data_IF_306685277178
#
_entry.id   IF_306685277178
#
_cell.length_a   1.000
_cell.length_b   1.000
_cell.length_c   1.000
_cell.angle_alpha   90.00
_cell.angle_beta   90.00
_cell.angle_gamma   90.00
#
_symmetry.space_group_name_H-M   'P 1'
#
loop_
_entity.id
_entity.type
_entity.pdbx_description
1 polymer ?
#
# COMPACT_ATOMS: atom_id res chain seq x y z
N UNK A 1 20.66 -2.17 4.63
CA UNK A 1 20.01 -3.12 4.89
C UNK A 1 19.16 -3.06 3.74
N UNK A 2 18.53 -4.09 2.85
CA UNK A 2 17.29 -4.31 1.70
C UNK A 2 16.67 -4.76 2.75
N UNK A 3 15.21 -4.59 2.82
CA UNK A 3 13.60 -4.43 3.08
C UNK A 3 13.14 -4.83 1.65
N UNK A 4 12.48 -6.28 2.26
CA UNK A 4 10.83 -6.26 1.77
C UNK A 4 10.04 -5.15 1.19
N UNK A 5 9.37 -4.83 -0.06
CA UNK A 5 8.66 -3.91 -0.15
C UNK A 5 7.65 -4.21 -0.38
N UNK A 6 6.25 -3.98 -0.42
CA UNK A 6 5.15 -4.45 -0.60
C UNK A 6 3.92 -3.82 -1.29
N UNK A 7 3.76 -4.02 -2.06
CA UNK A 7 2.53 -3.41 -3.14
C UNK A 7 1.28 -4.24 -3.37
N UNK A 8 0.35 -3.31 -2.96
CA UNK A 8 -1.13 -4.08 -2.85
C UNK A 8 -1.70 -3.09 -4.39
N UNK A 9 -2.45 -4.20 -4.81
CA UNK A 9 -3.11 -3.73 -5.85
C UNK A 9 -4.72 -3.82 -5.77
N UNK A 10 -5.76 -3.58 -6.44
CA UNK A 10 -7.04 -3.60 -6.78
C UNK A 10 -7.68 -2.77 -5.95
N UNK A 11 -7.07 -1.54 -4.90
CA UNK A 11 -7.87 -0.90 -4.52
C UNK A 11 -8.45 0.03 -5.12
N UNK A 12 -9.81 0.16 -4.95
CA UNK A 12 -11.12 1.15 -5.82
C UNK A 12 -11.73 2.16 -4.87
N UNK A 13 -11.25 2.17 -3.99
CA UNK A 13 -11.71 3.42 -2.80
C UNK A 13 -10.67 4.07 -2.20
N UNK A 14 -10.17 5.03 -1.74
CA UNK A 14 -9.49 6.25 -1.14
C UNK A 14 -9.75 6.07 -0.25
N UNK A 15 -10.02 5.68 0.90
CA UNK A 15 -10.16 5.10 2.34
C UNK A 15 -9.38 3.50 2.24
N UNK A 16 -9.38 3.05 1.80
CA UNK A 16 -8.73 1.81 1.85
C UNK A 16 -7.07 2.14 1.12
N UNK A 17 -7.04 3.04 0.21
CA UNK A 17 -6.00 3.38 -0.36
C UNK A 17 -5.21 4.04 0.79
N UNK A 18 -5.44 5.00 1.56
CA UNK A 18 -5.11 5.60 2.82
C UNK A 18 -4.64 4.95 3.88
N UNK A 19 -5.65 4.02 4.47
CA UNK A 19 -5.48 3.05 5.31
C UNK A 19 -4.19 1.52 4.73
N UNK A 20 -3.99 1.47 3.67
CA UNK A 20 -3.01 0.90 3.04
C UNK A 20 -1.53 1.77 2.93
N UNK A 21 -1.56 2.88 2.71
CA UNK A 21 -0.15 3.91 3.14
C UNK A 21 -0.14 3.54 4.44
N UNK A 22 -1.10 4.44 5.40
CA UNK A 22 -0.71 4.43 6.72
C UNK A 22 -0.20 2.65 7.30
N UNK A 23 -0.44 1.57 6.90
CA UNK A 23 -0.10 0.40 7.13
C UNK A 23 1.43 -0.10 7.33
N UNK A 24 2.27 1.02 6.08
CA UNK A 24 3.64 1.01 5.73
C UNK A 24 3.43 -0.04 4.30
N UNK A 25 2.30 0.34 2.90
CA UNK A 25 2.41 -0.55 1.94
C UNK A 25 3.13 0.79 0.87
N UNK A 26 3.94 0.23 0.05
CA UNK A 26 5.24 0.77 -0.62
C UNK A 26 4.59 1.75 -2.12
N UNK A 27 3.89 0.46 -2.42
CA UNK A 27 3.16 1.03 -3.80
C UNK A 27 1.79 0.52 -3.58
N UNK A 28 0.77 1.36 -3.69
CA UNK A 28 -0.36 0.95 -4.26
C UNK A 28 -0.96 1.56 -5.58
N UNK A 29 -1.81 0.16 -6.55
CA UNK A 29 -2.15 0.76 -7.77
C UNK A 29 -3.20 -1.15 -7.87
#
# INVERSE_FOLDING_TARGET
MQRVRVKICGITRVADMQAAAQSGADAIG
#
